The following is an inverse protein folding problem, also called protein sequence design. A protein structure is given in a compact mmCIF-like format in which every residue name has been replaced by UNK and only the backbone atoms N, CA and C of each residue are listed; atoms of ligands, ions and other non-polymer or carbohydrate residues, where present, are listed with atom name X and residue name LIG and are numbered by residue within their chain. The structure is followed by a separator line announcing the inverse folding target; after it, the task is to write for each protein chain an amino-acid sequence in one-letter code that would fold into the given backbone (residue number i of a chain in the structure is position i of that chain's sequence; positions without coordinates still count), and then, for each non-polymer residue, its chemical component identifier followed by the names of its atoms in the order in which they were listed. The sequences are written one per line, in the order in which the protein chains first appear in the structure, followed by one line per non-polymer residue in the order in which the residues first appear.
data_IF_261915333270
#
_entry.id   IF_261915333270
#
_cell.length_a   1.000
_cell.length_b   1.000
_cell.length_c   1.000
_cell.angle_alpha   90.00
_cell.angle_beta   90.00
_cell.angle_gamma   90.00
#
_symmetry.space_group_name_H-M   'P 1'
#
loop_
_entity.id
_entity.type
_entity.pdbx_description
1 polymer ?
#
# COMPACT_ATOMS: atom_id res chain seq x y z
N UNK A 1 -34.02 0.60 11.76
CA UNK A 1 -32.58 -0.99 11.60
C UNK A 1 -33.57 -1.99 12.30
N UNK A 2 -33.87 -3.19 11.21
CA UNK A 2 -34.47 -4.34 11.78
C UNK A 2 -34.03 -4.83 13.37
N UNK A 3 -33.32 -4.01 13.67
CA UNK A 3 -32.87 -4.86 15.27
C UNK A 3 -33.44 -3.91 16.30
N UNK A 4 -34.24 -2.99 15.61
CA UNK A 4 -34.58 -1.81 16.78
C UNK A 4 -35.56 -2.75 17.40
N UNK A 5 -35.85 -2.76 18.98
CA UNK A 5 -36.78 -3.84 19.74
C UNK A 5 -36.35 -5.40 20.25
N UNK A 6 -35.33 -5.84 19.77
CA UNK A 6 -34.72 -7.20 20.00
C UNK A 6 -34.13 -7.33 21.62
N UNK A 7 -34.72 -8.15 21.88
CA UNK A 7 -33.89 -8.55 23.50
C UNK A 7 -32.56 -8.41 23.28
N UNK A 8 -32.12 -8.77 24.70
CA UNK A 8 -30.82 -8.31 25.29
C UNK A 8 -29.60 -7.82 23.89
N UNK A 9 -30.49 -6.45 23.33
CA UNK A 9 -29.66 -5.74 22.29
C UNK A 9 -29.66 -4.27 22.62
N UNK A 10 -28.37 -3.57 22.89
CA UNK A 10 -27.66 -2.19 22.92
C UNK A 10 -27.68 -1.53 21.54
N UNK A 11 -27.74 -0.53 21.33
CA UNK A 11 -27.65 0.01 20.06
C UNK A 11 -27.22 1.17 20.45
N UNK A 12 -25.90 1.91 20.11
CA UNK A 12 -25.38 3.47 20.16
C UNK A 12 -25.13 3.94 19.23
N UNK A 13 -25.16 5.42 19.27
CA UNK A 13 -24.92 5.86 18.21
C UNK A 13 -23.00 5.99 17.75
N UNK A 14 -22.97 6.04 16.81
CA UNK A 14 -21.31 6.01 16.20
C UNK A 14 -20.89 7.18 16.71
N UNK A 15 -20.44 6.94 18.29
CA UNK A 15 -19.52 7.99 19.04
C UNK A 15 -18.46 7.56 19.17
N UNK A 16 -17.78 6.03 18.72
CA UNK A 16 -17.07 5.74 19.53
C UNK A 16 -15.40 6.67 18.92
N UNK A 17 -15.17 7.44 18.04
CA UNK A 17 -14.16 8.39 18.15
C UNK A 17 -14.81 9.95 18.56
N UNK A 18 -15.58 10.12 19.56
CA UNK A 18 -15.52 11.51 19.52
C UNK A 18 -15.56 11.75 20.78
N UNK A 19 -14.83 11.06 22.24
CA UNK A 19 -14.65 11.30 23.32
C UNK A 19 -13.19 11.84 23.35
N UNK A 20 -12.84 12.63 24.51
CA UNK A 20 -11.38 13.29 24.11
C UNK A 20 -10.39 11.90 24.23
N UNK A 21 -10.70 10.97 24.86
CA UNK A 21 -9.22 10.02 24.67
C UNK A 21 -9.41 9.42 23.42
N UNK A 22 -10.50 9.46 22.75
CA UNK A 22 -10.20 9.04 21.96
C UNK A 22 -9.97 9.67 21.01
N UNK A 23 -9.72 10.96 20.83
CA UNK A 23 -9.66 11.86 20.00
C UNK A 23 -7.86 11.99 20.05
N UNK A 24 -7.14 12.02 21.13
CA UNK A 24 -6.12 11.89 21.74
C UNK A 24 -5.35 10.67 20.94
N UNK A 25 -5.81 9.41 20.82
CA UNK A 25 -5.63 8.60 20.76
C UNK A 25 -5.50 8.14 19.04
N UNK A 26 -6.04 8.93 18.59
CA UNK A 26 -6.18 9.09 17.63
C UNK A 26 -5.32 9.95 16.63
N UNK A 27 -4.83 11.21 16.99
CA UNK A 27 -4.18 12.14 16.96
C UNK A 27 -2.84 11.41 17.19
N UNK A 28 -2.79 10.36 17.78
CA UNK A 28 -0.91 9.92 18.58
C UNK A 28 -1.18 8.43 17.23
N UNK A 29 -1.91 7.53 17.05
CA UNK A 29 -2.21 6.52 16.29
C UNK A 29 -1.95 7.25 14.73
N UNK A 30 -2.62 7.88 13.68
CA UNK A 30 -2.54 8.21 12.68
C UNK A 30 -1.46 9.10 12.05
N UNK A 31 -0.74 9.89 12.63
CA UNK A 31 0.15 10.42 12.23
C UNK A 31 1.45 9.31 12.13
N UNK A 32 1.56 8.18 13.14
CA UNK A 32 2.15 7.48 12.90
C UNK A 32 2.32 6.10 11.98
N UNK A 33 0.89 5.99 12.01
CA UNK A 33 0.80 5.16 10.15
C UNK A 33 0.83 6.13 8.95
N UNK A 34 1.30 7.64 8.83
CA UNK A 34 1.17 8.02 8.07
C UNK A 34 2.80 8.23 7.59
N UNK A 35 3.67 8.35 8.81
CA UNK A 35 4.48 8.34 8.48
C UNK A 35 5.24 6.98 8.21
N UNK A 36 4.43 5.93 8.41
CA UNK A 36 5.06 4.93 8.25
C UNK A 36 5.06 4.44 6.56
N UNK A 37 3.60 4.93 6.40
CA UNK A 37 3.24 4.46 4.90
C UNK A 37 4.50 5.66 3.69
N UNK A 38 4.45 6.87 4.43
CA UNK A 38 5.76 7.73 3.65
C UNK A 38 7.33 6.86 3.52
N UNK A 39 7.52 6.83 4.61
CA UNK A 39 8.75 5.71 4.34
C UNK A 39 8.63 4.06 4.04
N UNK A 40 8.33 3.61 4.23
CA UNK A 40 8.25 2.07 4.23
C UNK A 40 7.22 1.92 2.90
N UNK A 41 6.02 2.19 2.82
CA UNK A 41 5.27 1.86 2.20
C UNK A 41 4.25 1.25 2.97
N UNK A 42 4.01 0.97 3.81
CA UNK A 42 3.80 0.03 4.61
C UNK A 42 1.89 0.61 4.72
N UNK A 43 0.85 0.11 4.31
CA UNK A 43 -0.64 0.40 4.55
C UNK A 43 -1.27 -0.87 5.01
N UNK A 44 -0.84 -0.92 6.35
CA UNK A 44 -1.43 -1.50 7.64
C UNK A 44 -2.32 -0.77 8.60
N UNK A 45 -3.73 -1.90 8.34
CA UNK A 45 -4.50 -0.68 8.96
C UNK A 45 -5.45 0.34 8.12
N UNK A 46 -4.86 0.16 6.77
CA UNK A 46 -5.80 1.04 5.78
C UNK A 46 -7.16 0.35 5.70
N UNK A 47 -8.37 0.73 5.52
CA UNK A 47 -9.94 0.42 5.54
C UNK A 47 -10.10 0.18 3.94
N UNK A 48 -9.60 1.39 3.05
CA UNK A 48 -10.03 1.39 1.81
C UNK A 48 -9.03 1.03 1.02
N UNK A 49 -7.68 0.70 0.70
CA UNK A 49 -6.63 0.23 0.87
C UNK A 49 -6.22 -1.26 0.54
N UNK A 50 -5.57 -1.99 0.05
CA UNK A 50 -4.78 -3.11 0.18
C UNK A 50 -4.08 -2.96 1.43
N UNK A 51 -3.86 -3.89 2.15
CA UNK A 51 -3.47 -4.07 3.80
C UNK A 51 -2.01 -4.64 3.24
N UNK A 52 -0.85 -3.90 3.27
CA UNK A 52 0.37 -4.83 2.98
C UNK A 52 1.57 -4.24 4.18
N UNK A 53 2.51 -4.42 4.15
CA UNK A 53 3.91 -4.12 4.34
C UNK A 53 5.18 -5.71 4.41
N UNK A 54 6.22 -4.52 4.17
CA UNK A 54 7.40 -5.20 4.08
C UNK A 54 8.16 -4.90 4.53
N UNK A 55 8.94 -5.93 5.45
CA UNK A 55 10.38 -5.51 6.26
C UNK A 55 11.61 -4.54 5.08
N UNK A 56 11.91 -2.96 6.18
CA UNK A 56 12.69 -2.23 5.28
C UNK A 56 13.92 -3.56 5.42
N UNK A 57 14.55 -3.56 3.82
CA UNK A 57 16.08 -3.93 3.63
C UNK A 57 16.96 -3.14 3.15
N UNK A 58 18.15 -3.42 3.94
CA UNK A 58 19.18 -2.89 3.85
C UNK A 58 19.45 -2.89 2.44
N UNK A 59 20.49 -1.75 1.89
CA UNK A 59 20.97 -2.01 0.56
C UNK A 59 20.07 -2.13 -0.85
N UNK A 60 18.96 -2.30 -0.54
CA UNK A 60 17.88 -2.34 -1.38
C UNK A 60 16.86 -0.98 -1.80
N UNK A 61 16.35 -0.81 -2.81
CA UNK A 61 15.85 0.18 -3.01
C UNK A 61 14.43 -0.18 -3.67
N UNK A 62 13.44 0.33 -3.04
CA UNK A 62 12.19 0.50 -2.96
C UNK A 62 10.99 1.13 -3.69
N UNK A 63 10.43 0.16 -4.44
CA UNK A 63 9.52 0.89 -5.45
C UNK A 63 7.90 0.48 -5.25
N UNK A 64 6.91 0.99 -5.34
CA UNK A 64 5.62 1.17 -5.36
C UNK A 64 4.94 1.40 -6.05
N UNK A 65 3.85 0.41 -6.76
CA UNK A 65 3.37 0.52 -7.64
C UNK A 65 2.18 0.55 -7.32
N UNK A 66 1.00 1.63 -7.58
CA UNK A 66 -0.59 1.22 -7.32
C UNK A 66 -1.09 1.37 -8.24
N UNK A 67 -1.86 0.13 -8.85
CA UNK A 67 -2.13 -0.07 -10.46
C UNK A 67 -3.98 -0.54 -10.51
N UNK A 68 -4.79 -0.21 -11.43
CA UNK A 68 -5.47 -0.86 -11.59
C UNK A 68 -5.79 -2.52 -10.94
N UNK A 69 -6.44 -3.44 -10.28
CA UNK A 69 -6.26 -4.68 -10.62
C UNK A 69 -7.16 -5.32 -11.74
N UNK A 70 -5.80 -5.47 -12.37
CA UNK A 70 -6.57 -5.96 -13.93
C UNK A 70 -5.18 -7.19 -14.24
N UNK A 71 -5.32 -8.35 -14.51
CA UNK A 71 -4.05 -9.41 -15.09
C UNK A 71 -3.22 -8.43 -16.13
N UNK A 72 -2.03 -9.38 -15.47
CA UNK A 72 -0.67 -8.51 -16.31
C UNK A 72 0.50 -7.92 -16.07
N UNK A 73 -0.04 -7.19 -14.95
CA UNK A 73 0.98 -5.96 -14.28
C UNK A 73 2.06 -6.64 -13.80
N UNK A 74 1.85 -7.19 -12.62
CA UNK A 74 3.46 -8.22 -12.31
C UNK A 74 4.56 -8.22 -13.64
N UNK A 75 3.76 -9.25 -14.37
CA UNK A 75 4.44 -9.39 -15.73
C UNK A 75 5.07 -8.73 -16.20
N UNK A 76 4.41 -7.35 -16.22
CA UNK A 76 5.19 -5.97 -17.08
C UNK A 76 6.47 -5.49 -16.28
N UNK A 77 5.92 -5.33 -14.90
CA UNK A 77 6.75 -4.75 -14.02
C UNK A 77 8.19 -5.61 -14.25
N UNK A 78 7.66 -7.07 -13.83
CA UNK A 78 9.11 -8.34 -13.80
C UNK A 78 9.87 -7.82 -14.89
N UNK A 79 9.02 -8.24 -16.55
CA UNK A 79 9.77 -7.81 -17.41
C UNK A 79 10.90 -6.59 -17.66
N UNK A 80 10.37 -5.47 -17.36
CA UNK A 80 11.19 -4.22 -17.28
C UNK A 80 12.39 -4.19 -16.26
N UNK A 81 11.71 -5.10 -15.52
CA UNK A 81 13.01 -5.08 -14.52
C UNK A 81 14.21 -5.93 -14.86
N UNK A 82 13.92 -7.04 -15.85
CA UNK A 82 14.39 -8.07 -16.10
C UNK A 82 15.16 -7.77 -17.76
N UNK A 83 14.60 -7.02 -18.08
CA UNK A 83 15.19 -5.83 -19.38
C UNK A 83 16.64 -5.11 -18.80
N UNK A 84 16.24 -4.59 -18.36
CA UNK A 84 17.42 -3.62 -16.91
C UNK A 84 18.16 -4.57 -16.16
N UNK A 85 18.11 -6.09 -16.77
CA UNK A 85 19.11 -6.93 -15.86
C UNK A 85 18.92 -6.46 -14.02
N UNK A 86 17.73 -6.00 -13.58
CA UNK A 86 17.44 -5.55 -12.50
C UNK A 86 17.21 -6.92 -11.72
N UNK A 87 17.53 -6.78 -10.38
CA UNK A 87 17.07 -8.39 -9.55
C UNK A 87 15.81 -8.00 -8.55
N UNK A 88 15.11 -9.05 -8.61
CA UNK A 88 13.92 -8.43 -7.39
C UNK A 88 14.68 -9.05 -6.36
N UNK A 89 14.82 -8.03 -4.86
CA UNK A 89 15.33 -9.13 -3.69
C UNK A 89 13.88 -9.35 -2.73
N UNK A 90 12.79 -8.81 -3.10
CA UNK A 90 11.33 -8.82 -2.78
C UNK A 90 10.86 -8.15 -3.43
N UNK A 91 9.45 -8.88 -3.76
CA UNK A 91 7.93 -8.20 -4.55
C UNK A 91 6.67 -8.92 -3.39
N UNK A 92 6.20 -8.00 -3.20
CA UNK A 92 4.62 -7.80 -2.58
C UNK A 92 4.00 -7.41 -3.09
N UNK A 93 2.88 -8.55 -3.60
CA UNK A 93 0.97 -8.00 -4.64
C UNK A 93 0.31 -7.97 -3.35
N UNK A 94 -0.81 -7.32 -3.19
CA UNK A 94 -2.01 -7.42 -2.54
C UNK A 94 -3.19 -6.70 -3.35
N UNK A 95 -4.01 -7.28 -3.31
CA UNK A 95 -5.44 -6.62 -4.24
C UNK A 95 -6.53 -6.70 -3.60
N UNK A 96 -6.93 -5.66 -4.06
CA UNK A 96 -8.51 -5.64 -3.69
C UNK A 96 -9.61 -5.79 -5.33
N UNK A 97 -10.78 -5.39 -4.63
CA UNK A 97 -11.47 -5.89 -6.32
C UNK A 97 -10.87 -4.32 -7.27
N UNK A 98 -10.87 -3.50 -6.89
CA UNK A 98 -10.09 -2.24 -7.86
C UNK A 98 -8.71 -2.08 -7.98
N UNK A 99 -7.60 -2.27 -7.04
CA UNK A 99 -6.43 -1.90 -6.95
C UNK A 99 -5.79 -3.15 -6.72
N UNK A 100 -4.46 -2.48 -7.15
CA UNK A 100 -3.40 -3.69 -7.10
C UNK A 100 -2.32 -3.06 -6.03
N UNK A 101 -1.84 -3.31 -5.60
CA UNK A 101 -1.00 -2.30 -4.71
C UNK A 101 0.38 -3.31 -4.54
N UNK A 102 1.57 -2.95 -5.07
CA UNK A 102 3.02 -3.52 -5.08
C UNK A 102 4.22 -3.33 -4.89
N UNK A 103 4.65 -3.73 -3.52
CA UNK A 103 6.31 -3.38 -3.37
C UNK A 103 6.71 -4.36 -3.72
N UNK A 104 7.99 -3.40 -4.64
CA UNK A 104 9.07 -4.50 -5.20
C UNK A 104 10.90 -3.79 -4.48
N UNK A 105 10.99 -4.43 -3.75
CA UNK A 105 12.77 -4.25 -3.59
C UNK A 105 14.05 -4.95 -4.53
N UNK A 106 14.33 -4.21 -4.96
CA UNK A 106 15.26 -4.47 -5.93
C UNK A 106 16.82 -4.01 -5.61
N UNK A 107 17.81 -4.87 -6.07
CA UNK A 107 19.33 -5.12 -5.29
C UNK A 107 20.01 -3.50 -6.46
N UNK A 108 19.81 -3.25 -6.92
CA UNK A 108 20.80 -2.29 -7.99
C UNK A 108 20.25 -0.50 -7.85
N UNK A 109 21.00 0.02 -8.19
CA UNK A 109 20.43 1.41 -8.78
C UNK A 109 19.89 1.47 -10.13
N UNK A 110 19.03 2.46 -10.11
CA UNK A 110 17.70 2.52 -10.76
C UNK A 110 17.91 3.67 -11.74
N UNK A 111 17.88 3.29 -13.43
CA UNK A 111 18.12 4.62 -13.62
C UNK A 111 17.10 5.48 -14.59
N UNK A 112 16.61 6.78 -15.20
CA UNK A 112 15.77 7.38 -15.33
C UNK A 112 14.86 7.04 -16.22
N UNK A 113 14.91 5.33 -17.13
CA UNK A 113 14.58 4.96 -18.30
C UNK A 113 13.43 4.52 -17.95
N UNK A 114 13.56 2.93 -16.72
CA UNK A 114 13.35 1.94 -15.92
C UNK A 114 12.35 2.77 -15.20
N UNK A 115 12.32 3.95 -14.51
CA UNK A 115 11.03 4.86 -13.77
C UNK A 115 10.02 5.13 -14.70
N UNK A 116 11.10 5.47 -16.05
CA UNK A 116 9.78 6.08 -17.04
C UNK A 116 8.77 4.72 -17.43
N UNK A 117 9.65 3.70 -17.85
CA UNK A 117 8.83 2.53 -18.51
C UNK A 117 7.62 2.13 -17.25
N UNK A 118 8.18 2.04 -15.76
CA UNK A 118 7.32 1.45 -15.05
C UNK A 118 6.61 2.76 -14.93
N UNK A 119 6.12 3.57 -15.08
CA UNK A 119 5.08 4.19 -14.77
C UNK A 119 4.43 4.41 -15.79
N UNK A 120 4.98 4.00 -17.33
CA UNK A 120 4.34 4.42 -18.41
C UNK A 120 3.22 2.60 -18.40
N UNK A 121 3.32 1.85 -17.43
CA UNK A 121 2.31 1.06 -17.29
C UNK A 121 0.74 0.94 -17.74
N UNK A 122 0.49 0.21 -18.51
CA UNK A 122 -1.18 0.63 -18.77
C UNK A 122 -1.65 0.61 -17.86
N UNK A 123 -2.75 0.78 -16.99
CA UNK A 123 -3.27 0.70 -15.47
C UNK A 123 -2.56 0.72 -14.50
N UNK A 124 -1.53 2.12 -14.12
CA UNK A 124 -0.93 2.24 -13.41
C UNK A 124 -1.64 3.78 -12.88
N UNK A 125 -2.14 3.81 -11.45
CA UNK A 125 -2.74 4.46 -11.06
C UNK A 125 -1.24 5.77 -10.53
N UNK A 126 -0.37 5.13 -9.59
CA UNK A 126 0.45 5.64 -8.87
C UNK A 126 1.97 4.93 -9.01
N UNK A 127 3.04 5.48 -9.71
CA UNK A 127 4.41 4.88 -8.98
C UNK A 127 5.03 5.85 -7.89
N UNK A 128 5.84 4.95 -7.04
CA UNK A 128 7.09 5.97 -6.26
C UNK A 128 8.23 5.26 -6.42
N UNK A 129 9.26 5.82 -6.19
CA UNK A 129 10.41 5.48 -5.01
C UNK A 129 10.29 5.80 -3.82
N UNK A 130 10.93 4.95 -3.30
CA UNK A 130 11.36 5.31 -1.54
C UNK A 130 12.74 6.10 -1.29
N UNK A 131 13.21 4.63 -1.45
CA UNK A 131 15.05 5.05 -1.59
C UNK A 131 15.58 4.28 -2.14
#
# INVERSE_FOLDING_TARGET
SPLRGLPNLILTPHIGGSTQEAQENIGNFVPGKIINYINTGGTTNSVNFPNLQLPILENAHRLIHIHHNKPGIIAHINRILAAHDINIVGQYLKTNETIGYVITDIDKEYNADVIKELKEIQGTIRFRVLY
#
